data_IF_718952815302
#
_entry.id   IF_718952815302
#
_cell.length_a   1.000
_cell.length_b   1.000
_cell.length_c   1.000
_cell.angle_alpha   90.00
_cell.angle_beta   90.00
_cell.angle_gamma   90.00
#
_symmetry.space_group_name_H-M   'P 1'
#
loop_
_entity.id
_entity.type
_entity.pdbx_description
1 polymer ?
#
# COMPACT_ATOMS: atom_id res chain seq x y z
N UNK A 1 6.91 36.41 58.89
CA UNK A 1 6.50 34.91 57.18
C UNK A 1 5.49 34.50 57.87
N UNK A 2 4.57 34.68 57.19
CA UNK A 2 3.20 33.70 57.10
C UNK A 2 3.34 32.69 55.47
N UNK A 3 3.66 31.38 56.15
CA UNK A 3 3.36 30.25 54.99
C UNK A 3 2.00 29.73 54.87
N UNK A 4 1.60 30.73 53.49
CA UNK A 4 -0.05 30.09 53.17
C UNK A 4 0.16 28.75 52.59
N UNK A 5 -0.86 27.38 52.85
CA UNK A 5 -0.56 26.11 52.36
C UNK A 5 -1.66 26.14 51.37
N UNK A 6 -1.55 26.27 49.86
CA UNK A 6 -2.49 26.15 49.09
C UNK A 6 -2.39 24.53 48.65
N UNK A 7 -3.79 24.31 48.38
CA UNK A 7 -4.57 23.22 48.38
C UNK A 7 -4.74 23.00 47.12
N UNK A 8 -3.86 22.39 46.44
CA UNK A 8 -4.15 21.96 44.53
C UNK A 8 -5.00 20.95 44.69
N UNK A 9 -6.64 21.30 44.25
CA UNK A 9 -7.12 20.24 44.09
C UNK A 9 -6.87 19.56 42.49
N UNK A 10 -6.91 17.88 42.83
CA UNK A 10 -6.48 17.00 41.76
C UNK A 10 -7.93 16.69 40.94
N UNK A 11 -7.95 17.51 39.84
CA UNK A 11 -8.78 17.60 39.26
C UNK A 11 -8.77 16.32 38.45
N UNK A 12 -9.93 14.85 38.30
CA UNK A 12 -9.26 13.61 37.62
C UNK A 12 -10.05 14.21 36.26
N UNK A 13 -8.85 14.32 35.14
CA UNK A 13 -8.96 14.31 33.76
C UNK A 13 -9.84 12.19 33.48
N UNK A 14 -10.22 12.18 33.51
CA UNK A 14 -11.24 10.75 32.73
C UNK A 14 -10.66 11.10 31.29
N UNK A 15 -9.65 10.44 30.99
CA UNK A 15 -9.71 10.15 29.46
C UNK A 15 -10.33 8.94 29.15
N UNK A 16 -11.02 9.22 28.29
CA UNK A 16 -11.61 8.42 27.72
C UNK A 16 -11.17 8.05 26.24
N UNK A 17 -10.19 7.25 26.39
CA UNK A 17 -9.38 6.68 25.25
C UNK A 17 -10.55 6.50 24.06
N UNK A 18 -10.81 7.09 23.08
CA UNK A 18 -11.28 6.49 21.79
C UNK A 18 -10.97 5.08 21.89
N UNK A 19 -12.54 4.36 22.07
CA UNK A 19 -12.69 2.64 21.71
C UNK A 19 -12.38 2.72 20.00
N UNK A 20 -11.16 2.39 19.45
CA UNK A 20 -10.57 2.00 18.56
C UNK A 20 -11.65 0.93 17.85
N UNK A 21 -12.87 1.13 17.30
CA UNK A 21 -13.33 0.05 16.67
C UNK A 21 -12.82 0.01 15.08
N UNK A 22 -12.02 -0.99 15.78
CA UNK A 22 -11.10 -1.25 14.42
C UNK A 22 -11.96 -1.65 13.08
N UNK A 23 -11.14 -1.00 11.81
CA UNK A 23 -11.99 -0.73 10.76
C UNK A 23 -11.92 -2.22 9.72
N UNK A 24 -13.26 -2.61 9.53
CA UNK A 24 -13.17 -3.78 9.10
C UNK A 24 -12.73 -4.46 7.65
N UNK A 25 -12.05 -5.18 7.47
CA UNK A 25 -11.87 -6.09 5.94
C UNK A 25 -12.57 -6.19 5.69
N UNK A 26 -12.68 -6.32 3.76
CA UNK A 26 -13.61 -6.87 2.79
C UNK A 26 -12.55 -7.43 1.82
N UNK A 27 -12.88 -8.95 1.70
CA UNK A 27 -12.19 -9.45 0.85
C UNK A 27 -12.65 -9.05 -0.54
N UNK A 28 -14.23 -8.99 -0.38
CA UNK A 28 -14.39 -8.55 -1.95
C UNK A 28 -14.05 -7.49 -2.45
N UNK A 29 -14.11 -6.26 -1.43
CA UNK A 29 -13.77 -5.10 -1.91
C UNK A 29 -12.24 -5.04 -2.34
N UNK A 30 -11.19 -5.98 -1.65
CA UNK A 30 -9.64 -5.99 -1.68
C UNK A 30 -9.54 -6.90 -3.04
N UNK A 31 -10.36 -7.73 -3.24
CA UNK A 31 -10.54 -8.60 -4.73
C UNK A 31 -11.17 -7.88 -6.15
N UNK A 32 -12.16 -7.44 -6.20
CA UNK A 32 -12.84 -6.82 -6.84
C UNK A 32 -12.85 -4.83 -7.05
N UNK A 33 -12.38 -4.91 -6.14
CA UNK A 33 -12.17 -3.33 -6.38
C UNK A 33 -10.67 -2.50 -6.28
N UNK A 34 -9.64 -3.42 -5.73
CA UNK A 34 -8.11 -2.36 -5.46
C UNK A 34 -7.39 -3.50 -6.21
N UNK A 35 -7.83 -5.02 -5.79
CA UNK A 35 -6.59 -5.54 -6.39
C UNK A 35 -6.65 -5.38 -8.28
N UNK A 36 -7.51 -5.03 -9.25
CA UNK A 36 -7.80 -4.46 -10.51
C UNK A 36 -7.02 -3.72 -10.40
N UNK A 37 -7.07 -2.43 -9.86
CA UNK A 37 -6.77 -0.99 -9.69
C UNK A 37 -4.74 -1.47 -9.66
N UNK A 38 -4.68 -2.14 -8.99
CA UNK A 38 -2.66 -2.56 -8.37
C UNK A 38 -2.53 -3.02 -9.59
N UNK A 39 -3.30 -4.30 -10.48
CA UNK A 39 -2.92 -5.21 -11.68
C UNK A 39 -2.77 -4.72 -12.64
N UNK A 40 -3.90 -3.23 -13.26
CA UNK A 40 -3.73 -2.28 -14.09
C UNK A 40 -2.47 -1.65 -14.24
N UNK A 41 -1.98 -1.10 -13.31
CA UNK A 41 -0.85 -0.22 -13.16
C UNK A 41 0.30 -1.04 -14.02
N UNK A 42 0.30 -2.76 -14.35
CA UNK A 42 0.99 -3.20 -15.45
C UNK A 42 0.54 -3.22 -16.61
N UNK A 43 -0.35 -2.96 -17.23
CA UNK A 43 -0.76 -2.34 -18.34
C UNK A 43 -0.01 -1.08 -19.19
N UNK A 44 -0.27 -1.48 -20.37
CA UNK A 44 -0.33 0.01 -21.01
C UNK A 44 -1.26 0.84 -21.20
N UNK A 45 -2.66 0.29 -21.03
CA UNK A 45 -3.44 0.61 -21.42
C UNK A 45 -4.65 0.83 -19.98
N UNK A 46 -4.43 0.61 -19.05
CA UNK A 46 -4.85 0.79 -17.68
C UNK A 46 -6.63 0.77 -17.39
N UNK A 47 -6.98 1.81 -18.87
CA UNK A 47 -8.41 2.17 -19.00
C UNK A 47 -9.32 0.99 -19.42
N UNK A 48 -8.80 0.22 -20.06
CA UNK A 48 -8.91 -1.35 -20.37
C UNK A 48 -9.60 -1.91 -18.86
N UNK A 49 -8.87 -2.04 -17.93
CA UNK A 49 -9.10 -2.31 -16.93
C UNK A 49 -10.33 -1.81 -16.16
N UNK A 50 -10.47 -0.18 -15.89
CA UNK A 50 -11.21 0.47 -15.35
C UNK A 50 -12.77 0.29 -16.07
N UNK A 51 -12.78 -0.16 -17.72
CA UNK A 51 -14.08 -0.32 -18.17
C UNK A 51 -14.43 -1.63 -17.47
N UNK A 52 -13.35 -2.79 -17.41
CA UNK A 52 -13.94 -3.82 -17.13
C UNK A 52 -14.43 -3.90 -16.21
N UNK A 53 -14.00 -3.45 -14.95
CA UNK A 53 -14.37 -3.52 -13.86
C UNK A 53 -15.15 -2.14 -12.71
N UNK A 54 -15.49 -1.14 -13.42
CA UNK A 54 -16.09 -0.22 -12.75
C UNK A 54 -17.15 0.40 -13.89
N UNK A 55 -18.43 1.48 -13.38
CA UNK A 55 -19.24 1.38 -14.41
C UNK A 55 -19.20 2.81 -15.32
N UNK A 56 -18.05 3.52 -14.34
CA UNK A 56 -18.07 4.66 -14.43
C UNK A 56 -16.42 4.98 -14.09
N UNK A 57 -15.84 5.21 -14.82
CA UNK A 57 -14.05 5.33 -14.29
C UNK A 57 -13.51 5.69 -15.91
N UNK A 58 -12.70 7.15 -15.22
CA UNK A 58 -11.70 8.25 -16.26
C UNK A 58 -10.34 7.94 -15.80
N UNK A 59 -9.63 7.12 -16.74
CA UNK A 59 -7.90 7.53 -16.74
C UNK A 59 -7.47 8.71 -16.74
N UNK A 60 -6.94 8.99 -15.53
CA UNK A 60 -6.26 10.88 -16.65
C UNK A 60 -4.97 10.77 -16.88
N UNK A 61 -4.15 9.96 -16.44
CA UNK A 61 -3.14 9.77 -17.04
C UNK A 61 -2.16 8.90 -16.48
N UNK A 62 -1.21 7.94 -17.02
CA UNK A 62 -0.42 6.95 -16.70
C UNK A 62 0.89 7.34 -16.78
N UNK A 63 1.90 7.18 -16.28
CA UNK A 63 3.45 7.88 -16.35
C UNK A 63 4.65 6.50 -16.62
N UNK A 64 5.69 6.93 -16.89
CA UNK A 64 6.76 5.80 -16.86
C UNK A 64 8.05 7.04 -16.36
N UNK A 65 8.88 6.59 -15.53
CA UNK A 65 10.04 7.56 -15.64
C UNK A 65 11.32 6.45 -14.80
N UNK A 66 12.24 6.78 -14.96
CA UNK A 66 13.25 6.19 -14.80
C UNK A 66 13.63 6.28 -13.47
N UNK A 67 13.19 4.82 -12.40
CA UNK A 67 13.98 5.50 -10.93
C UNK A 67 14.50 3.62 -10.69
N UNK A 68 15.24 3.01 -11.56
CA UNK A 68 16.46 2.40 -11.50
C UNK A 68 16.91 2.28 -10.10
N UNK A 69 17.30 1.23 -9.37
CA UNK A 69 19.08 1.33 -8.19
C UNK A 69 19.81 1.45 -9.36
N UNK A 70 20.90 2.32 -8.78
CA UNK A 70 22.13 2.01 -9.64
C UNK A 70 22.72 1.50 -10.78
N UNK A 71 21.73 2.88 -11.89
CA UNK A 71 22.34 2.82 -13.01
C UNK A 71 21.53 2.02 -14.35
N UNK A 72 20.71 1.13 -13.39
CA UNK A 72 19.70 0.29 -14.55
C UNK A 72 18.30 1.29 -14.64
N UNK A 73 18.37 0.84 -16.37
CA UNK A 73 17.11 1.46 -16.70
C UNK A 73 15.93 1.38 -16.66
N UNK A 74 15.43 0.60 -15.59
CA UNK A 74 14.10 0.10 -14.62
C UNK A 74 13.17 1.46 -14.72
N UNK A 75 12.12 1.01 -15.09
CA UNK A 75 11.18 1.78 -15.43
C UNK A 75 10.13 1.63 -14.15
N UNK A 76 9.94 2.71 -12.97
CA UNK A 76 8.62 3.43 -12.51
C UNK A 76 7.35 3.69 -13.49
N UNK A 77 6.04 2.88 -12.58
CA UNK A 77 4.98 3.49 -13.72
C UNK A 77 4.03 3.60 -12.44
N UNK A 78 2.85 4.25 -12.71
CA UNK A 78 1.61 4.67 -11.52
C UNK A 78 0.66 5.87 -12.98
N UNK A 79 -0.38 5.64 -12.71
CA UNK A 79 -1.36 6.22 -12.73
C UNK A 79 -2.66 7.35 -11.64
N UNK A 80 -3.11 8.10 -12.64
CA UNK A 80 -4.14 8.81 -12.17
C UNK A 80 -5.54 8.10 -12.58
N UNK A 81 -6.23 7.83 -11.71
CA UNK A 81 -7.68 7.84 -12.56
C UNK A 81 -8.80 8.21 -11.29
N UNK A 82 -10.32 8.11 -12.19
CA UNK A 82 -11.53 8.80 -11.28
C UNK A 82 -12.46 7.88 -11.31
N UNK A 83 -12.79 7.25 -10.21
CA UNK A 83 -14.16 6.17 -10.21
C UNK A 83 -15.08 7.15 -9.71
N UNK A 84 -15.73 7.21 -10.64
CA UNK A 84 -17.28 8.22 -10.70
C UNK A 84 -18.18 7.82 -9.64
N UNK A 85 -18.73 6.58 -10.18
CA UNK A 85 -19.54 5.58 -9.17
C UNK A 85 -19.12 5.46 -8.15
N UNK A 86 -18.04 4.98 -7.92
CA UNK A 86 -17.37 4.96 -6.56
C UNK A 86 -17.13 6.67 -5.69
N UNK A 87 -17.43 7.68 -6.50
CA UNK A 87 -16.73 9.06 -6.04
C UNK A 87 -15.31 8.86 -5.36
N UNK A 88 -14.52 8.63 -6.23
CA UNK A 88 -12.46 7.85 -5.51
C UNK A 88 -11.75 8.68 -6.24
N UNK A 89 -10.50 9.03 -6.22
CA UNK A 89 -9.48 9.93 -6.85
C UNK A 89 -8.69 8.00 -6.92
N UNK A 90 -8.30 7.88 -7.36
CA UNK A 90 -7.46 6.85 -7.46
C UNK A 90 -5.76 6.73 -7.96
N UNK A 91 -4.87 6.52 -7.09
CA UNK A 91 -2.86 6.75 -7.56
C UNK A 91 -2.71 5.25 -7.12
N UNK A 92 -2.66 4.43 -8.13
CA UNK A 92 -1.57 3.56 -8.51
C UNK A 92 -0.59 3.10 -9.19
N UNK A 93 0.01 2.89 -8.31
CA UNK A 93 1.70 1.94 -8.22
C UNK A 93 2.19 0.89 -9.33
N UNK A 94 2.83 0.56 -10.33
CA UNK A 94 3.15 -0.86 -10.76
C UNK A 94 4.47 -0.81 -9.89
N UNK A 95 4.51 -2.67 -10.11
CA UNK A 95 5.83 -3.01 -9.52
C UNK A 95 6.80 -3.27 -10.33
N UNK A 96 8.05 -3.56 -10.38
CA UNK A 96 9.41 -4.00 -11.59
C UNK A 96 9.74 -5.22 -11.42
N UNK A 97 10.51 -5.69 -12.35
CA UNK A 97 11.20 -6.82 -12.22
C UNK A 97 12.50 -6.71 -11.87
N UNK A 98 12.98 -5.60 -11.78
CA UNK A 98 14.56 -5.66 -11.36
C UNK A 98 14.04 -5.40 -9.56
N UNK A 99 12.99 -5.24 -8.81
CA UNK A 99 13.03 -5.01 -7.65
C UNK A 99 13.14 -6.59 -7.42
N UNK A 100 12.06 -7.27 -7.90
CA UNK A 100 11.92 -8.96 -7.96
C UNK A 100 13.05 -9.16 -8.27
N UNK A 101 14.16 -8.95 -9.28
CA UNK A 101 15.35 -10.01 -9.58
C UNK A 101 15.96 -9.47 -7.98
N UNK A 102 16.19 -8.06 -7.64
CA UNK A 102 17.18 -7.88 -6.30
C UNK A 102 16.59 -8.58 -5.50
N UNK A 103 15.40 -8.55 -5.07
CA UNK A 103 14.84 -9.67 -3.81
C UNK A 103 15.40 -11.10 -3.91
N UNK A 104 15.62 -11.45 -5.47
CA UNK A 104 15.80 -13.28 -5.83
C UNK A 104 17.57 -13.11 -5.78
N UNK A 105 18.07 -12.20 -5.63
CA UNK A 105 19.67 -12.33 -5.58
C UNK A 105 20.11 -12.09 -3.96
N UNK A 106 19.08 -11.62 -3.32
CA UNK A 106 19.30 -11.51 -2.00
C UNK A 106 19.87 -10.31 -1.81
N UNK A 107 19.95 -9.23 -2.98
CA UNK A 107 21.06 -7.90 -2.77
C UNK A 107 20.20 -6.52 -2.24
N UNK A 108 20.21 -6.59 -0.91
CA UNK A 108 20.15 -5.45 -0.25
C UNK A 108 20.54 -4.27 -0.43
N UNK A 109 21.46 -3.95 -0.65
CA UNK A 109 22.27 -2.93 -1.18
C UNK A 109 21.32 -1.18 -1.53
N UNK A 110 20.18 -1.72 -1.86
CA UNK A 110 18.98 -0.91 -1.90
C UNK A 110 18.76 -0.29 -0.56
N UNK A 111 18.55 -1.34 0.37
CA UNK A 111 17.85 -0.91 1.76
C UNK A 111 18.84 -0.40 3.19
N UNK A 112 20.24 -0.30 2.67
CA UNK A 112 21.19 0.47 3.37
C UNK A 112 20.84 1.80 3.64
N UNK A 113 20.80 2.47 2.77
CA UNK A 113 20.37 3.78 2.85
C UNK A 113 18.63 4.42 3.41
N UNK A 114 18.36 4.79 4.43
CA UNK A 114 17.57 5.63 5.32
C UNK A 114 17.39 6.83 4.58
N UNK A 115 15.99 7.79 4.50
CA UNK A 115 16.22 9.02 4.71
C UNK A 115 15.19 9.54 5.17
N UNK A 116 15.01 10.37 6.25
CA UNK A 116 13.95 11.07 6.66
C UNK A 116 12.58 11.45 6.29
N UNK A 117 11.67 11.06 6.74
CA UNK A 117 10.44 11.03 6.23
C UNK A 117 9.49 12.11 6.72
N UNK A 118 8.67 12.75 5.95
CA UNK A 118 7.94 14.12 6.29
C UNK A 118 6.84 13.53 7.25
N UNK A 119 6.15 12.47 6.94
CA UNK A 119 5.02 11.84 7.77
C UNK A 119 5.69 11.41 9.40
N UNK A 120 6.99 11.18 9.75
CA UNK A 120 7.89 10.66 10.44
C UNK A 120 8.51 9.27 10.44
N UNK A 121 9.66 9.96 11.31
CA UNK A 121 11.02 8.46 10.93
C UNK A 121 11.62 8.46 9.57
N UNK A 122 11.92 7.40 9.69
CA UNK A 122 12.96 7.35 8.30
C UNK A 122 12.49 6.03 7.32
N UNK A 123 12.32 6.18 5.56
CA UNK A 123 12.27 5.44 4.98
C UNK A 123 13.26 5.30 3.74
N UNK A 124 13.42 3.73 3.54
CA UNK A 124 14.47 3.08 2.09
C UNK A 124 14.43 4.85 0.71
N UNK A 125 15.68 4.96 1.08
CA UNK A 125 15.97 5.60 0.10
C UNK A 125 15.38 5.53 -1.33
N UNK A 126 15.20 4.38 -1.70
CA UNK A 126 15.42 3.54 -3.03
C UNK A 126 13.99 3.62 -3.19
N UNK A 127 13.25 3.43 -2.28
CA UNK A 127 11.62 3.53 -2.32
C UNK A 127 11.16 5.21 -2.39
N UNK A 128 11.63 6.02 -1.29
CA UNK A 128 11.41 7.30 -1.42
C UNK A 128 11.95 8.11 -3.05
N UNK A 129 12.93 7.94 -3.69
CA UNK A 129 13.27 7.92 -4.80
C UNK A 129 12.21 7.62 -6.05
N UNK A 130 11.92 6.27 -5.71
CA UNK A 130 11.25 5.84 -7.03
C UNK A 130 9.70 6.66 -6.69
N UNK A 131 9.37 7.07 -5.70
CA UNK A 131 7.77 7.99 -5.06
C UNK A 131 8.00 9.11 -6.03
N UNK A 132 9.00 10.04 -5.18
CA UNK A 132 8.99 11.78 -5.22
C UNK A 132 9.48 11.85 -7.03
N UNK A 133 10.11 10.71 -7.44
CA UNK A 133 9.80 11.08 -8.98
C UNK A 133 8.91 10.75 -9.53
N UNK A 134 7.86 9.74 -9.85
CA UNK A 134 6.58 9.60 -9.96
C UNK A 134 5.78 10.72 -9.39
N UNK A 135 5.85 11.45 -8.33
CA UNK A 135 5.16 12.51 -7.69
C UNK A 135 5.37 13.66 -8.50
N UNK A 136 6.71 14.20 -8.96
CA UNK A 136 6.96 15.32 -9.49
C UNK A 136 6.71 15.13 -10.66
N UNK A 137 6.93 13.98 -11.79
CA UNK A 137 6.53 13.64 -13.23
C UNK A 137 5.05 14.02 -13.48
N UNK A 138 4.14 13.94 -12.45
CA UNK A 138 2.94 14.49 -12.57
C UNK A 138 2.06 13.88 -11.60
N UNK A 139 2.48 12.77 -11.69
CA UNK A 139 0.99 12.23 -10.30
C UNK A 139 0.70 13.43 -9.34
N UNK A 140 1.56 13.84 -8.87
CA UNK A 140 1.30 15.20 -8.07
C UNK A 140 0.47 16.24 -8.32
N UNK A 141 0.87 16.74 -9.36
CA UNK A 141 -0.37 17.41 -10.80
C UNK A 141 -1.50 17.20 -10.49
N UNK A 142 -1.44 15.81 -11.08
CA UNK A 142 -3.03 15.23 -11.06
C UNK A 142 -3.91 15.18 -10.30
N UNK A 143 -3.41 14.51 -9.33
CA UNK A 143 -3.93 14.55 -7.91
C UNK A 143 -4.26 16.16 -7.58
N UNK A 144 -3.79 16.97 -7.90
CA UNK A 144 -4.20 18.33 -7.08
C UNK A 144 -5.27 18.92 -8.08
N UNK A 145 -5.19 18.58 -9.38
CA UNK A 145 -6.23 19.04 -10.22
C UNK A 145 -7.50 18.57 -10.06
N UNK A 146 -7.45 16.95 -9.79
CA UNK A 146 -8.79 15.78 -9.04
C UNK A 146 -8.83 16.57 -8.26
N UNK A 147 -8.38 16.45 -7.32
CA UNK A 147 -8.83 16.82 -5.55
C UNK A 147 -9.69 18.59 -5.60
N UNK A 148 -9.61 19.32 -6.78
CA UNK A 148 -10.06 20.47 -7.19
C UNK A 148 -10.96 20.46 -7.67
N UNK A 149 -11.55 19.58 -8.47
CA UNK A 149 -11.74 18.99 -9.57
C UNK A 149 -13.44 17.90 -8.83
N UNK A 150 -12.79 17.13 -7.63
CA UNK A 150 -13.39 16.54 -6.80
C UNK A 150 -13.25 16.44 -5.44
N UNK A 151 -13.29 17.41 -5.31
CA UNK A 151 -13.22 17.97 -3.62
C UNK A 151 -13.93 16.98 -2.83
N UNK A 152 -14.97 16.28 -2.74
CA UNK A 152 -15.59 15.47 -1.94
C UNK A 152 -15.47 13.86 -2.03
N UNK A 153 -14.21 13.56 -3.07
CA UNK A 153 -14.31 12.43 -3.49
C UNK A 153 -13.18 11.52 -2.60
N UNK A 154 -12.74 10.27 -2.00
CA UNK A 154 -12.05 9.62 -1.19
C UNK A 154 -11.18 9.62 -1.83
N UNK A 155 -9.64 9.19 -1.55
CA UNK A 155 -8.64 9.00 -2.23
C UNK A 155 -8.30 7.68 -2.01
N UNK A 156 -8.35 6.35 -3.22
CA UNK A 156 -7.33 5.59 -3.50
C UNK A 156 -6.49 4.83 -3.60
N UNK A 157 -5.55 4.62 -2.89
CA UNK A 157 -4.04 4.28 -2.79
C UNK A 157 -3.71 2.85 -3.04
N UNK A 158 -3.33 2.13 -3.85
CA UNK A 158 -2.70 0.83 -4.19
C UNK A 158 -1.42 0.61 -4.92
N UNK A 159 -1.18 -0.39 -4.88
CA UNK A 159 0.12 -0.88 -5.25
C UNK A 159 0.31 -2.76 -5.29
N UNK A 160 1.08 -3.06 -6.45
CA UNK A 160 1.49 -4.31 -5.65
C UNK A 160 3.20 -4.22 -6.04
N UNK A 161 4.12 -4.95 -5.15
CA UNK A 161 5.48 -4.85 -4.91
C UNK A 161 6.09 -3.92 -5.06
N UNK A 162 7.06 -3.55 -5.68
CA UNK A 162 7.79 -1.95 -5.49
C UNK A 162 6.51 -1.22 -5.39
N UNK A 163 5.68 -0.91 -6.30
CA UNK A 163 4.22 -0.24 -6.10
C UNK A 163 3.72 0.16 -4.89
N UNK A 164 3.70 -1.29 -4.20
CA UNK A 164 2.83 -1.48 -2.53
C UNK A 164 3.71 -0.47 -1.52
N UNK A 165 5.11 -0.37 -1.81
CA UNK A 165 5.98 0.44 -1.02
C UNK A 165 5.68 1.84 -1.53
N UNK A 166 5.19 2.38 -2.63
CA UNK A 166 5.36 3.56 -3.29
C UNK A 166 3.42 3.94 -2.61
N UNK A 167 2.89 3.09 -2.99
CA UNK A 167 1.68 3.26 -2.40
C UNK A 167 1.60 3.65 -0.62
N UNK A 168 2.12 3.22 -0.09
CA UNK A 168 2.31 3.51 1.47
C UNK A 168 3.24 4.97 1.59
N UNK A 169 3.87 5.18 0.94
CA UNK A 169 4.68 6.43 0.87
C UNK A 169 3.63 7.61 0.17
N UNK A 170 2.76 7.58 -0.96
CA UNK A 170 2.08 8.03 -1.69
C UNK A 170 0.47 8.54 -0.55
N UNK A 171 -0.16 7.58 0.60
CA UNK A 171 -0.83 7.89 1.01
C UNK A 171 -0.64 8.53 2.38
N UNK A 172 0.34 8.20 2.82
CA UNK A 172 1.20 8.98 4.40
C UNK A 172 1.49 10.66 3.65
N UNK A 173 2.14 10.64 2.39
CA UNK A 173 2.37 12.27 2.19
C UNK A 173 1.43 12.79 2.06
N UNK A 174 0.29 12.50 1.26
CA UNK A 174 -1.02 13.23 0.64
C UNK A 174 -1.74 13.44 1.85
N UNK A 175 -1.89 13.06 3.44
CA UNK A 175 -2.40 13.09 4.40
C UNK A 175 -1.12 14.52 4.93
N UNK A 176 -0.64 13.70 5.39
CA UNK A 176 0.63 14.77 5.93
C UNK A 176 1.29 16.01 5.08
N UNK A 177 1.14 15.96 3.63
CA UNK A 177 1.85 17.58 2.70
C UNK A 177 0.31 18.16 2.56
N UNK A 178 -0.56 17.19 1.51
CA UNK A 178 -1.86 17.61 0.87
C UNK A 178 -3.09 17.91 1.82
N UNK A 179 -2.63 17.47 3.21
CA UNK A 179 -3.63 17.84 4.33
C UNK A 179 -5.37 16.92 3.86
N UNK A 180 -5.05 15.76 3.22
CA UNK A 180 -6.38 14.83 2.98
C UNK A 180 -6.73 14.38 4.64
N UNK A 181 -8.25 14.65 4.54
CA UNK A 181 -8.45 13.56 6.10
C UNK A 181 -8.23 12.27 5.79
N UNK A 182 -7.80 11.86 6.70
CA UNK A 182 -6.72 10.40 7.20
C UNK A 182 -8.47 9.20 6.65
N UNK A 183 -9.22 9.44 7.57
CA UNK A 183 -10.47 8.68 7.00
C UNK A 183 -11.19 9.11 5.39
N UNK A 184 -10.52 9.80 4.82
CA UNK A 184 -10.89 9.62 3.43
C UNK A 184 -9.78 9.11 2.33
N UNK A 185 -8.84 8.66 2.86
CA UNK A 185 -7.98 7.89 2.49
C UNK A 185 -7.89 6.47 2.85
N UNK A 186 -7.92 5.85 1.41
CA UNK A 186 -7.81 4.11 1.42
C UNK A 186 -6.72 3.29 1.37
N UNK A 187 -5.76 2.76 2.09
CA UNK A 187 -4.90 2.31 1.58
C UNK A 187 -4.73 0.65 1.30
N UNK A 188 -5.01 -0.25 0.02
CA UNK A 188 -4.86 -1.56 0.26
C UNK A 188 -3.81 -1.46 -0.81
N UNK A 189 -2.82 -2.14 0.09
CA UNK A 189 -1.49 -2.99 -0.97
C UNK A 189 -1.50 -4.61 -1.17
N UNK A 190 -0.47 -5.23 -1.68
CA UNK A 190 -0.36 -6.55 -1.93
C UNK A 190 0.70 -6.60 -2.51
N UNK A 191 1.52 -7.62 -1.40
CA UNK A 191 2.78 -8.12 -1.38
C UNK A 191 3.94 -6.81 -1.05
N UNK A 192 3.66 -6.05 -0.26
CA UNK A 192 4.21 -4.93 0.20
C UNK A 192 5.40 -4.94 0.69
N UNK A 193 6.46 -5.11 0.57
CA UNK A 193 7.78 -5.18 1.29
C UNK A 193 8.29 -3.78 2.74
N UNK A 194 8.69 -4.16 3.22
CA UNK A 194 9.11 -3.26 5.03
C UNK A 194 9.69 -1.92 3.75
N UNK A 195 9.02 -0.87 4.74
CA UNK A 195 9.01 0.11 3.38
C UNK A 195 10.22 1.03 4.39
N UNK A 196 10.03 1.28 5.83
CA UNK A 196 10.87 1.74 6.51
C UNK A 196 10.46 1.86 8.07
N UNK A 197 11.34 2.61 8.45
CA UNK A 197 11.73 1.89 10.41
C UNK A 197 10.75 2.18 11.22
N UNK A 198 10.65 1.50 12.32
CA UNK A 198 9.83 1.19 13.14
C UNK A 198 8.87 2.92 13.44
N UNK A 199 9.42 3.86 13.47
CA UNK A 199 9.06 5.28 13.41
C UNK A 199 8.09 5.47 12.75
N UNK A 200 8.57 5.35 11.36
CA UNK A 200 8.01 4.98 9.90
C UNK A 200 6.45 4.50 10.42
N UNK A 201 6.76 2.88 10.53
CA UNK A 201 5.66 2.56 10.78
C UNK A 201 4.67 2.97 11.73
N UNK A 202 5.06 3.00 12.75
CA UNK A 202 4.08 4.23 14.26
C UNK A 202 3.51 5.43 13.55
N UNK A 203 4.55 5.73 12.80
CA UNK A 203 3.50 7.33 12.43
C UNK A 203 2.15 6.89 11.17
N UNK A 204 2.95 6.05 10.18
CA UNK A 204 1.59 5.32 9.20
C UNK A 204 0.43 4.76 10.30
N UNK A 205 0.76 3.99 10.84
CA UNK A 205 -0.14 3.67 11.84
C UNK A 205 -1.32 4.79 12.57
N UNK A 206 -0.62 5.81 13.02
CA UNK A 206 -1.79 7.00 13.41
C UNK A 206 -2.17 7.85 12.43
N UNK A 207 -1.88 8.13 11.20
CA UNK A 207 -1.75 8.45 10.58
C UNK A 207 -3.59 7.70 9.34
N UNK A 208 -3.46 6.81 9.00
CA UNK A 208 -4.30 6.07 8.03
C UNK A 208 -5.49 5.01 9.05
N UNK A 209 -6.81 5.82 8.61
CA UNK A 209 -7.70 4.77 9.28
C UNK A 209 -7.90 3.48 8.67
N UNK A 210 -7.55 3.64 7.46
CA UNK A 210 -7.93 2.56 6.58
C UNK A 210 -6.75 2.03 5.85
N UNK A 211 -5.81 1.08 6.43
CA UNK A 211 -4.59 0.69 5.69
C UNK A 211 -4.87 -1.10 5.66
N UNK A 212 -4.50 -1.56 4.87
CA UNK A 212 -4.66 -2.95 4.79
C UNK A 212 -2.98 -3.86 4.23
N UNK A 213 -2.53 -4.62 4.14
CA UNK A 213 -1.48 -5.19 3.77
C UNK A 213 -1.98 -6.66 3.20
N UNK A 214 -2.26 -6.83 2.08
CA UNK A 214 -2.23 -8.28 1.60
C UNK A 214 -1.41 -9.34 1.22
N UNK A 215 -0.98 -10.35 1.84
CA UNK A 215 -0.50 -11.45 1.90
C UNK A 215 -0.62 -12.48 1.40
N UNK A 216 0.41 -13.02 0.17
CA UNK A 216 -0.46 -14.12 0.21
C UNK A 216 0.92 -15.18 0.30
N UNK A 217 0.35 -16.24 1.50
CA UNK A 217 1.51 -17.47 1.11
C UNK A 217 2.59 -17.39 1.98
N UNK A 218 3.43 -17.82 0.79
CA UNK A 218 5.28 -17.52 1.47
C UNK A 218 5.38 -16.76 0.43
N UNK A 219 5.16 -15.52 -0.17
CA UNK A 219 5.33 -14.57 -0.82
C UNK A 219 7.14 -13.83 -0.17
N UNK A 220 7.61 -13.93 -0.25
CA UNK A 220 8.81 -13.46 0.14
C UNK A 220 9.24 -12.38 0.43
N UNK A 221 8.10 -11.18 -0.86
CA UNK A 221 8.58 -10.17 -0.94
C UNK A 221 8.28 -8.69 0.59
N UNK A 222 7.41 -8.95 1.11
CA UNK A 222 6.50 -8.85 2.66
C UNK A 222 7.78 -9.07 3.80
N UNK A 223 8.53 -10.12 3.38
CA UNK A 223 9.70 -10.12 4.52
C UNK A 223 11.50 -9.61 4.14
N UNK A 224 11.18 -8.50 3.24
CA UNK A 224 12.27 -7.74 2.36
C UNK A 224 11.92 -6.17 2.68
N UNK A 225 13.06 -5.72 3.51
CA UNK A 225 14.41 -6.30 4.22
C UNK A 225 13.87 -7.07 5.08
N UNK A 226 14.46 -7.92 5.95
CA UNK A 226 14.14 -8.46 6.98
C UNK A 226 14.53 -7.79 8.22
N UNK A 227 13.34 -8.40 9.19
CA UNK A 227 13.04 -7.65 10.28
C UNK A 227 13.38 -6.82 10.90
N UNK A 228 14.93 -7.51 11.33
CA UNK A 228 16.00 -7.50 11.91
C UNK A 228 17.30 -6.29 11.15
N UNK A 229 16.96 -6.18 9.97
CA UNK A 229 17.76 -5.28 9.24
C UNK A 229 17.44 -3.86 9.16
N UNK A 230 18.35 -3.39 9.68
CA UNK A 230 18.49 -1.89 10.20
C UNK A 230 16.90 -0.94 10.49
N UNK A 231 16.33 -2.09 11.34
CA UNK A 231 15.21 -1.58 12.13
C UNK A 231 14.15 -1.10 11.14
N UNK A 232 13.72 -1.84 9.83
CA UNK A 232 12.98 -1.69 8.91
C UNK A 232 11.56 -2.69 9.84
N UNK A 233 10.48 -1.83 9.93
CA UNK A 233 9.30 -2.71 10.33
C UNK A 233 7.84 -2.06 9.37
N UNK A 234 7.49 -3.42 9.20
CA UNK A 234 6.23 -2.67 8.96
C UNK A 234 4.78 -2.21 9.48
N UNK A 235 4.29 -1.31 9.26
CA UNK A 235 2.97 -0.49 9.49
C UNK A 235 1.97 -1.54 9.79
N UNK A 236 0.71 -1.60 10.56
CA UNK A 236 -0.05 -1.97 11.10
C UNK A 236 -1.14 -2.59 9.82
N UNK A 237 -1.84 -3.95 10.37
CA UNK A 237 -3.23 -4.05 9.53
C UNK A 237 -2.52 -5.22 8.37
N UNK A 238 -2.43 -6.41 8.45
CA UNK A 238 -1.85 -7.46 7.32
C UNK A 238 -3.15 -7.80 7.22
N UNK A 239 -3.51 -8.86 6.23
CA UNK A 239 -4.42 -9.58 5.35
C UNK A 239 -3.72 -10.93 5.03
N UNK A 240 -3.81 -12.06 5.96
CA UNK A 240 -3.05 -13.00 5.48
C UNK A 240 -3.67 -14.30 4.61
N UNK A 241 -3.42 -14.72 3.58
CA UNK A 241 -4.02 -15.53 2.85
C UNK A 241 -3.26 -17.14 3.10
N UNK A 242 -3.64 -17.89 3.74
CA UNK A 242 -2.65 -18.98 3.61
C UNK A 242 -2.84 -20.22 2.06
N UNK A 243 -2.17 -20.63 1.45
CA UNK A 243 -1.76 -21.38 0.44
C UNK A 243 -2.45 -21.06 -1.21
N UNK A 244 -4.04 -20.25 -0.94
CA UNK A 244 -4.65 -19.83 -2.01
C UNK A 244 -5.45 -18.79 -1.37
N UNK A 245 -6.31 -17.77 -2.59
CA UNK A 245 -6.87 -16.66 -2.69
C UNK A 245 -8.62 -16.99 -3.52
N UNK A 246 -8.83 -18.28 -3.28
CA UNK A 246 -9.75 -18.26 -4.15
C UNK A 246 -11.18 -17.31 -3.53
N UNK A 247 -12.61 -17.43 -3.98
CA UNK A 247 -13.26 -17.12 -3.39
C UNK A 247 -14.39 -17.91 -1.99
N UNK A 248 -14.19 -17.56 -0.95
CA UNK A 248 -14.89 -17.90 0.12
C UNK A 248 -14.10 -19.00 0.96
N UNK A 249 -12.49 -18.73 0.51
CA UNK A 249 -11.25 -19.30 1.72
C UNK A 249 -11.34 -18.60 3.10
N UNK A 250 -10.68 -18.92 3.86
CA UNK A 250 -10.34 -18.29 5.22
C UNK A 250 -8.80 -17.74 4.90
N UNK A 251 -9.09 -16.30 5.69
CA UNK A 251 -7.51 -15.61 5.99
C UNK A 251 -8.30 -15.16 7.45
N UNK A 252 -6.33 -14.58 7.86
CA UNK A 252 -5.86 -13.97 8.93
C UNK A 252 -6.26 -12.36 8.66
N UNK A 253 -6.30 -12.01 9.48
CA UNK A 253 -6.58 -10.52 9.84
C UNK A 253 -5.62 -9.65 11.46
N UNK A 254 -4.55 -9.37 11.15
CA UNK A 254 -3.65 -9.04 12.43
C UNK A 254 -3.49 -8.12 12.25
N UNK A 255 -4.46 -7.20 13.09
CA UNK A 255 -4.54 -5.34 13.75
C UNK A 255 -3.40 -5.34 14.53
N UNK A 256 -2.55 -5.82 14.10
CA UNK A 256 -0.92 -5.53 14.58
C UNK A 256 0.05 -5.16 13.81
N UNK A 257 1.56 -5.09 14.22
CA UNK A 257 2.41 -4.69 12.98
C UNK A 257 3.65 -6.23 13.30
N UNK A 258 3.71 -6.84 12.56
CA UNK A 258 4.95 -7.84 12.73
C UNK A 258 4.50 -9.03 13.16
N UNK A 259 3.14 -9.32 12.94
CA UNK A 259 2.23 -10.25 13.68
C UNK A 259 2.91 -11.61 13.46
N UNK A 260 3.23 -13.18 14.29
CA UNK A 260 3.48 -13.90 14.18
C UNK A 260 2.42 -14.42 13.41
N UNK A 261 1.07 -14.61 14.04
CA UNK A 261 -0.21 -15.03 13.87
C UNK A 261 -0.50 -14.68 11.74
N UNK A 262 0.06 -14.18 11.34
CA UNK A 262 0.20 -13.58 10.13
C UNK A 262 1.26 -14.44 9.49
N UNK A 263 2.04 -13.74 8.76
CA UNK A 263 2.83 -14.65 7.42
C UNK A 263 4.39 -13.63 7.92
N UNK A 264 4.24 -13.20 9.24
CA UNK A 264 5.79 -12.98 9.80
C UNK A 264 5.99 -14.65 10.86
N UNK A 265 4.56 -15.11 11.03
CA UNK A 265 5.22 -16.73 11.77
C UNK A 265 5.97 -17.71 10.58
N UNK A 266 5.99 -17.42 9.81
CA UNK A 266 6.31 -18.74 8.10
C UNK A 266 7.68 -18.33 8.56
N UNK A 267 8.30 -19.91 8.76
CA UNK A 267 9.57 -20.23 8.62
C UNK A 267 10.80 -19.97 7.17
N UNK A 268 9.65 -20.15 6.23
CA UNK A 268 10.39 -20.41 4.96
C UNK A 268 9.56 -19.44 4.05
N UNK A 269 9.26 -18.23 4.11
CA UNK A 269 8.76 -17.11 2.86
C UNK A 269 9.93 -17.24 1.82
N UNK A 270 9.49 -18.02 0.63
CA UNK A 270 10.73 -17.65 -0.32
C UNK A 270 10.15 -17.99 -1.75
N UNK A 271 8.67 -17.70 -1.97
CA UNK A 271 8.08 -18.01 -2.94
C UNK A 271 8.14 -16.38 -3.83
N UNK A 272 8.43 -17.06 -4.78
CA UNK A 272 8.13 -15.60 -6.18
C UNK A 272 6.83 -16.21 -6.86
N UNK A 273 6.84 -17.76 -6.74
CA UNK A 273 5.27 -17.80 -7.45
C UNK A 273 4.17 -16.70 -6.60
N UNK A 274 4.20 -17.26 -5.33
CA UNK A 274 3.46 -16.22 -4.69
C UNK A 274 3.18 -15.51 -4.15
N UNK A 275 4.02 -14.67 -4.76
CA UNK A 275 4.40 -13.19 -4.76
C UNK A 275 3.98 -12.63 -5.92
N UNK A 276 3.34 -12.99 -7.29
CA UNK A 276 3.23 -12.79 -8.64
C UNK A 276 1.17 -13.13 -8.66
N UNK A 277 1.17 -14.15 -8.08
CA UNK A 277 -0.31 -14.33 -7.71
C UNK A 277 -0.96 -14.17 -6.55
N UNK A 278 -2.07 -13.03 -6.88
CA UNK A 278 -3.15 -12.67 -6.05
C UNK A 278 -4.20 -13.21 -6.66
N UNK A 279 -5.01 -13.37 -5.70
CA UNK A 279 -7.00 -14.30 -6.30
C UNK A 279 -7.00 -15.07 -7.29
N UNK A 280 -5.44 -15.89 -7.41
CA UNK A 280 -5.95 -17.27 -8.43
C UNK A 280 -5.37 -16.81 -9.51
N UNK A 281 -4.81 -15.12 -9.72
CA UNK A 281 -4.22 -15.04 -11.20
C UNK A 281 -3.30 -14.14 -11.44
N UNK A 282 -2.34 -14.50 -12.45
CA UNK A 282 -1.02 -14.11 -12.38
C UNK A 282 -1.29 -12.21 -12.41
N UNK A 283 -1.01 -11.46 -11.28
CA UNK A 283 -0.82 -10.05 -11.20
C UNK A 283 -0.64 -9.33 -12.38
N UNK A 284 0.14 -9.50 -13.12
CA UNK A 284 0.85 -8.58 -14.22
C UNK A 284 0.10 -8.88 -15.36
N UNK A 285 -0.30 -10.47 -15.42
CA UNK A 285 -1.01 -11.09 -16.85
C UNK A 285 -2.63 -10.23 -16.77
N UNK A 286 -3.17 -10.52 -15.98
CA UNK A 286 -4.48 -9.81 -15.41
C UNK A 286 -4.72 -8.43 -15.76
N UNK A 287 -3.52 -7.56 -15.24
CA UNK A 287 -3.85 -6.54 -15.77
C UNK A 287 -2.90 -6.24 -16.90
N UNK A 288 -2.88 -6.92 -17.80
CA UNK A 288 -2.04 -6.43 -19.15
C UNK A 288 -3.43 -7.16 -20.19
N UNK A 289 -4.09 -7.99 -19.72
CA UNK A 289 -5.28 -8.42 -20.31
C UNK A 289 -6.38 -7.60 -20.24
N UNK A 290 -6.47 -6.37 -19.47
CA UNK A 290 -7.81 -5.23 -18.97
C UNK A 290 -8.38 -6.00 -17.75
N UNK A 291 -7.82 -6.83 -17.00
CA UNK A 291 -8.71 -7.22 -16.16
C UNK A 291 -9.94 -7.69 -16.65
N UNK A 292 -10.17 -8.96 -17.15
CA UNK A 292 -11.16 -8.96 -17.93
C UNK A 292 -11.87 -10.42 -17.48
N UNK A 293 -11.65 -11.12 -16.42
CA UNK A 293 -11.95 -12.29 -15.68
C UNK A 293 -12.34 -11.75 -14.72
N UNK A 294 -13.83 -11.96 -13.71
CA UNK A 294 -14.36 -11.71 -13.13
C UNK A 294 -13.59 -12.74 -11.74
N UNK A 295 -13.69 -11.79 -10.13
CA UNK A 295 -12.56 -12.73 -9.55
C UNK A 295 -13.74 -13.05 -7.91
N UNK A 296 -14.98 -13.08 -8.39
CA UNK A 296 -16.29 -12.81 -7.77
C UNK A 296 -17.01 -14.01 -7.28
N UNK A 297 -16.42 -15.21 -8.26
CA UNK A 297 -16.92 -16.42 -8.56
C UNK A 297 -15.48 -17.60 -8.25
N UNK A 298 -16.26 -18.62 -7.51
CA UNK A 298 -15.32 -19.81 -7.47
C UNK A 298 -15.04 -20.46 -9.50
N UNK A 299 -13.69 -20.46 -9.56
CA UNK A 299 -13.26 -21.08 -10.76
C UNK A 299 -14.21 -21.81 -11.45
N UNK A 300 -14.67 -22.07 -12.73
CA UNK A 300 -15.80 -23.19 -13.09
C UNK A 300 -14.60 -24.54 -13.09
N UNK A 301 -15.05 -25.43 -12.44
CA UNK A 301 -14.47 -26.80 -11.92
C UNK A 301 -13.82 -27.61 -13.41
#
# INVERSE_FOLDING_TARGET
MLLGLVVCGLLHFTTSSPTSSNVTYSDMEARTEMFPLAAAAYSKQPQDCLNNRYTNATLKRQLFVVCGPLGRSDMCSGFTAVLHDKKAIVISFRGTTAFIQLVMEADQSVFYRKIPWIGGGYVSKFFYDGFITLWKAGIGDDFQALRTQYPTYDVWVTGHSLGAALASLASSYIITVNKVPSESVKLVTFGQPRVGDTTYAMAHDDQLAFSFRLVHWRDLVPHVPPLLFLDYYHHKSEVFYQENMAVGVNFTVCYANESPNCSDGLQFPTSIWDHIHYFNVHVGHYGKHGCNTTLDSPEPQ
#
